data_IF_525146981641
#
_entry.id   IF_525146981641
#
_cell.length_a   1.000
_cell.length_b   1.000
_cell.length_c   1.000
_cell.angle_alpha   90.00
_cell.angle_beta   90.00
_cell.angle_gamma   90.00
#
_symmetry.space_group_name_H-M   'P 1'
#
loop_
_entity.id
_entity.type
_entity.pdbx_description
1 polymer ?
#
# COMPACT_ATOMS: atom_id res chain seq x y z
N UNK A 1 -17.67 -8.97 -31.61
CA UNK A 1 -16.79 -10.30 -31.25
C UNK A 1 -17.24 -10.11 -29.94
N UNK A 2 -18.18 -10.58 -28.80
CA UNK A 2 -17.92 -10.94 -27.93
C UNK A 2 -16.38 -11.20 -27.60
N UNK A 3 -15.98 -10.20 -26.40
CA UNK A 3 -14.54 -10.90 -25.24
C UNK A 3 -14.92 -11.96 -24.82
N UNK A 4 -13.95 -12.87 -24.93
CA UNK A 4 -14.10 -14.16 -24.10
C UNK A 4 -14.26 -13.84 -22.42
N UNK A 5 -15.43 -14.39 -21.90
CA UNK A 5 -15.57 -14.67 -20.03
C UNK A 5 -14.31 -14.67 -19.46
N UNK A 6 -14.06 -13.40 -18.77
CA UNK A 6 -12.54 -12.79 -17.85
C UNK A 6 -13.22 -13.93 -16.88
N UNK A 7 -12.90 -14.59 -16.10
CA UNK A 7 -13.16 -15.12 -14.67
C UNK A 7 -12.91 -13.91 -13.66
N UNK A 8 -13.94 -13.50 -13.11
CA UNK A 8 -13.94 -12.72 -12.14
C UNK A 8 -13.60 -13.01 -10.71
N UNK A 9 -12.78 -12.97 -10.42
CA UNK A 9 -12.58 -13.13 -8.84
C UNK A 9 -12.92 -12.44 -7.75
N UNK A 10 -13.05 -12.93 -6.50
CA UNK A 10 -13.68 -12.35 -5.06
C UNK A 10 -13.00 -12.29 -4.11
N UNK A 11 -12.97 -11.39 -2.79
CA UNK A 11 -12.42 -11.69 -2.19
C UNK A 11 -11.64 -13.13 -1.44
N UNK A 12 -13.37 -13.74 -1.26
CA UNK A 12 -12.97 -15.20 -0.94
C UNK A 12 -12.29 -16.05 -1.67
N UNK A 13 -12.21 -15.79 -2.87
CA UNK A 13 -11.10 -17.01 -3.81
C UNK A 13 -9.28 -16.28 -3.20
N UNK A 14 -9.53 -15.04 -2.55
CA UNK A 14 -8.28 -14.91 -1.99
C UNK A 14 -7.99 -15.39 -0.91
N UNK A 15 -8.98 -15.30 -0.12
CA UNK A 15 -9.19 -16.36 1.19
C UNK A 15 -8.68 -18.41 1.14
N UNK A 16 -9.37 -17.95 -0.36
CA UNK A 16 -9.14 -20.02 -0.19
C UNK A 16 -7.60 -19.90 -1.01
N UNK A 17 -6.89 -18.74 -1.05
CA UNK A 17 -5.56 -19.43 -1.56
C UNK A 17 -5.29 -20.68 -0.84
N UNK A 18 -3.90 -21.05 -1.12
CA UNK A 18 -3.19 -22.49 -0.34
C UNK A 18 -2.56 -21.73 0.85
N UNK A 19 -1.83 -22.40 2.05
CA UNK A 19 -1.18 -22.05 3.20
C UNK A 19 0.00 -21.36 2.22
N UNK A 20 0.87 -19.69 2.48
CA UNK A 20 1.83 -19.66 2.42
C UNK A 20 1.99 -18.94 0.38
N UNK A 21 0.61 -18.90 -0.02
CA UNK A 21 0.69 -18.01 -0.99
C UNK A 21 0.07 -16.81 -0.99
N UNK A 22 0.58 -15.58 -1.27
CA UNK A 22 -0.41 -14.29 -0.71
C UNK A 22 -0.72 -13.46 -1.98
N UNK A 23 -1.45 -13.27 -2.49
CA UNK A 23 -2.25 -12.07 -3.68
C UNK A 23 -2.88 -11.20 -3.67
N UNK A 24 -2.60 -10.31 -4.48
CA UNK A 24 -3.48 -8.74 -4.48
C UNK A 24 -5.01 -8.63 -5.42
N UNK A 25 -6.22 -8.74 -4.91
CA UNK A 25 -7.17 -8.42 -5.74
C UNK A 25 -7.44 -7.02 -6.47
N UNK A 26 -7.25 -6.89 -7.61
CA UNK A 26 -7.82 -5.38 -8.07
C UNK A 26 -9.18 -5.74 -9.40
N UNK A 27 -9.73 -5.10 -9.74
CA UNK A 27 -10.75 -5.27 -10.61
C UNK A 27 -11.18 -6.80 -11.06
N UNK A 28 -11.38 -7.84 -10.11
CA UNK A 28 -11.93 -8.99 -10.27
C UNK A 28 -10.64 -9.81 -10.70
N UNK A 29 -9.26 -9.14 -10.78
CA UNK A 29 -7.99 -9.92 -10.91
C UNK A 29 -6.98 -10.08 -9.52
N UNK A 30 -6.77 -11.60 -9.80
CA UNK A 30 -5.85 -12.01 -8.97
C UNK A 30 -3.98 -11.37 -9.57
N UNK A 31 -3.13 -11.54 -8.49
CA UNK A 31 -1.94 -10.39 -8.79
C UNK A 31 -1.16 -11.57 -7.62
N UNK A 32 -0.58 -12.49 -7.87
CA UNK A 32 0.30 -13.21 -7.15
C UNK A 32 1.37 -12.02 -6.83
N UNK A 33 2.07 -12.28 -5.20
CA UNK A 33 2.67 -11.60 -4.75
C UNK A 33 4.26 -12.94 -5.07
N UNK A 34 5.60 -12.27 -4.93
CA UNK A 34 6.48 -12.86 -5.12
C UNK A 34 7.17 -13.07 -3.54
N UNK A 35 7.87 -13.62 -2.72
CA UNK A 35 8.91 -12.98 -1.74
C UNK A 35 9.57 -11.79 -2.22
N UNK A 36 9.82 -11.13 -0.84
CA UNK A 36 10.83 -10.07 -1.26
C UNK A 36 11.91 -10.21 -1.29
N UNK A 37 12.90 -9.41 -1.80
CA UNK A 37 13.86 -9.08 -1.82
C UNK A 37 14.79 -9.28 -0.58
N UNK A 38 15.93 -9.42 0.22
CA UNK A 38 16.62 -8.82 0.75
C UNK A 38 16.72 -7.73 1.10
N UNK A 39 16.89 -6.75 0.60
CA UNK A 39 16.85 -5.13 -0.12
C UNK A 39 15.90 -4.40 0.23
N UNK A 40 14.73 -5.10 -0.30
CA UNK A 40 12.95 -4.92 -0.28
C UNK A 40 13.15 -4.58 1.69
N UNK A 41 13.22 -6.26 1.93
CA UNK A 41 13.52 -6.21 3.44
C UNK A 41 13.81 -5.29 4.59
N UNK A 42 15.42 -5.21 3.89
CA UNK A 42 15.71 -4.26 4.68
C UNK A 42 15.17 -2.91 4.67
N UNK A 43 14.73 -2.36 3.32
CA UNK A 43 14.23 -1.02 3.56
C UNK A 43 13.01 -0.95 4.75
N UNK A 44 12.22 -1.69 4.08
CA UNK A 44 11.23 -2.24 5.01
C UNK A 44 11.46 -2.02 6.63
N UNK A 45 12.15 -2.88 7.10
CA UNK A 45 12.32 -2.48 8.43
C UNK A 45 12.86 -1.35 9.07
N UNK A 46 13.86 -0.94 8.10
CA UNK A 46 14.31 0.52 8.06
C UNK A 46 12.73 1.59 9.06
N UNK A 47 12.58 1.71 7.49
CA UNK A 47 11.33 2.83 7.30
C UNK A 47 10.28 2.07 8.89
N UNK A 48 9.77 1.09 8.47
CA UNK A 48 9.15 1.04 9.60
C UNK A 48 9.32 1.00 10.97
N UNK A 49 10.53 1.02 11.66
CA UNK A 49 11.27 1.44 12.98
C UNK A 49 11.15 2.04 12.86
N UNK A 50 11.89 3.73 11.64
CA UNK A 50 11.89 4.31 12.36
C UNK A 50 10.46 5.41 12.46
N UNK A 51 9.15 4.83 11.52
CA UNK A 51 8.13 5.30 11.82
C UNK A 51 7.86 5.60 12.73
N UNK A 52 7.46 4.03 13.37
CA UNK A 52 6.78 3.20 14.64
C UNK A 52 7.89 4.76 16.24
N UNK A 53 9.32 4.61 15.83
CA UNK A 53 9.79 5.15 17.02
C UNK A 53 9.37 7.11 17.03
N UNK A 54 9.10 7.58 15.61
CA UNK A 54 8.81 8.68 16.05
C UNK A 54 7.25 8.80 16.17
N UNK A 55 6.28 7.70 15.95
CA UNK A 55 4.99 8.42 16.69
C UNK A 55 4.89 7.72 17.84
N UNK A 56 5.61 6.79 18.51
CA UNK A 56 5.90 6.86 19.77
C UNK A 56 6.83 7.61 20.75
N UNK A 57 7.77 8.58 20.43
CA UNK A 57 7.96 9.66 20.60
C UNK A 57 7.73 10.77 20.63
N UNK A 58 6.41 11.15 20.14
CA UNK A 58 5.57 12.12 20.02
C UNK A 58 4.14 11.90 20.43
N UNK A 59 4.00 10.62 21.38
CA UNK A 59 2.75 10.17 21.91
C UNK A 59 1.95 10.24 20.84
N UNK A 60 2.16 10.42 19.64
CA UNK A 60 1.26 9.95 18.62
C UNK A 60 0.29 8.19 18.81
N UNK A 61 -1.07 8.82 18.04
CA UNK A 61 -2.22 8.08 17.66
C UNK A 61 -2.38 7.44 16.54
N UNK A 62 -1.27 7.31 15.88
CA UNK A 62 -1.45 6.42 14.70
C UNK A 62 -0.94 4.95 15.21
N UNK A 63 -1.16 4.32 14.43
CA UNK A 63 -0.67 2.64 14.34
C UNK A 63 0.21 2.03 12.73
N UNK A 64 1.30 1.55 12.75
CA UNK A 64 1.97 1.22 11.67
C UNK A 64 1.63 -0.28 11.42
N UNK A 65 1.54 -0.44 10.48
CA UNK A 65 1.23 -2.43 9.93
C UNK A 65 2.42 -2.40 8.77
N UNK A 66 3.52 -3.33 9.00
CA UNK A 66 4.31 -3.87 7.62
C UNK A 66 3.60 -4.80 7.63
N UNK A 67 3.74 -5.07 6.12
CA UNK A 67 3.22 -6.76 5.20
C UNK A 67 3.59 -7.90 6.52
N UNK A 68 2.88 -8.84 5.99
CA UNK A 68 1.21 -8.72 5.69
C UNK A 68 0.13 -7.86 6.26
N UNK A 69 -0.56 -6.87 5.39
CA UNK A 69 -1.77 -6.57 6.10
C UNK A 69 -2.27 -6.16 5.24
N UNK A 70 -4.02 -6.23 5.72
CA UNK A 70 -4.70 -6.55 4.49
C UNK A 70 -5.31 -5.38 4.38
N UNK A 71 -5.50 -4.37 3.67
CA UNK A 71 -6.51 -3.25 3.30
C UNK A 71 -7.40 -3.49 2.01
N UNK A 72 -8.71 -3.14 2.17
CA UNK A 72 -9.72 -3.32 1.51
C UNK A 72 -10.05 -1.90 1.66
N UNK A 73 -9.44 -1.22 0.54
CA UNK A 73 -10.07 0.40 -0.12
C UNK A 73 -11.20 0.40 -0.66
N UNK A 74 -12.11 0.74 -0.30
CA UNK A 74 -13.98 1.15 -0.02
C UNK A 74 -14.13 2.83 -1.30
N UNK A 75 -14.15 2.08 -2.67
CA UNK A 75 -14.49 3.00 -3.70
C UNK A 75 -16.13 3.60 -3.21
N UNK A 76 -16.71 4.83 -3.34
CA UNK A 76 -17.77 5.12 -3.33
C UNK A 76 -18.20 4.89 -4.97
N UNK A 77 -19.47 4.19 -4.93
CA UNK A 77 -20.49 3.41 -5.38
C UNK A 77 -19.84 2.48 -6.85
N UNK A 78 -18.92 1.54 -6.27
CA UNK A 78 -18.49 0.43 -7.12
C UNK A 78 -18.62 -0.85 -6.06
N UNK A 79 -19.34 -2.33 -6.44
CA UNK A 79 -19.71 -3.30 -5.94
C UNK A 79 -18.34 -3.85 -6.02
N UNK A 80 -17.14 -3.48 -7.03
CA UNK A 80 -15.73 -4.12 -7.04
C UNK A 80 -15.02 -4.05 -5.17
N UNK A 81 -14.93 -5.67 -5.30
CA UNK A 81 -14.03 -5.24 -4.01
C UNK A 81 -12.42 -5.49 -4.56
N UNK A 82 -11.92 -4.61 -3.80
CA UNK A 82 -10.23 -4.70 -4.18
C UNK A 82 -9.91 -4.91 -2.80
N UNK A 83 -8.64 -5.92 -2.70
CA UNK A 83 -7.69 -6.46 -1.39
C UNK A 83 -6.50 -5.95 -2.01
N UNK A 84 -5.95 -5.71 -1.27
CA UNK A 84 -4.31 -5.18 -1.14
C UNK A 84 -3.54 -5.13 0.18
N UNK A 85 -2.16 -5.60 -0.58
CA UNK A 85 -1.43 -5.70 0.84
C UNK A 85 -0.19 -4.81 0.62
N UNK A 86 -0.61 -3.70 1.12
CA UNK A 86 1.00 -2.28 1.02
C UNK A 86 2.32 -2.52 1.91
N UNK A 87 3.06 -2.43 1.73
CA UNK A 87 4.50 -2.81 2.16
C UNK A 87 4.44 -2.34 3.48
N UNK A 88 3.77 -0.63 3.43
CA UNK A 88 3.83 -0.26 5.23
C UNK A 88 2.41 0.64 4.83
N UNK A 89 1.57 0.87 5.89
CA UNK A 89 0.42 1.33 6.21
C UNK A 89 0.22 2.31 7.93
N UNK A 90 0.06 3.12 7.70
CA UNK A 90 0.09 4.02 8.64
C UNK A 90 -1.61 4.37 8.73
N UNK A 91 -2.31 4.26 9.79
CA UNK A 91 -3.33 4.44 10.13
C UNK A 91 -3.79 5.04 11.74
N UNK A 92 -4.59 6.60 11.43
CA UNK A 92 -4.72 7.44 12.33
C UNK A 92 -6.20 7.17 12.97
N UNK A 93 -6.98 6.75 12.00
CA UNK A 93 -8.30 6.80 12.23
C UNK A 93 -8.64 5.36 13.10
N UNK A 94 -8.35 4.76 14.07
CA UNK A 94 -8.80 3.03 14.32
C UNK A 94 -10.17 2.97 14.23
N UNK A 95 -11.39 3.36 14.24
CA UNK A 95 -12.32 2.84 13.76
C UNK A 95 -12.22 2.05 11.88
N UNK A 96 -11.12 2.54 11.11
CA UNK A 96 -11.14 1.44 10.23
C UNK A 96 -10.71 0.48 10.49
N UNK A 97 -10.20 -0.13 11.48
CA UNK A 97 -9.36 -1.05 12.02
C UNK A 97 -10.44 -2.43 12.63
N UNK A 98 -10.36 -3.76 12.02
CA UNK A 98 -10.94 -4.81 12.73
C UNK A 98 -9.67 -5.67 12.67
N UNK A 99 -9.58 -7.25 13.11
CA UNK A 99 -9.47 -8.15 13.35
C UNK A 99 -8.62 -9.10 11.53
N UNK A 100 -9.15 -8.53 10.79
CA UNK A 100 -9.29 -8.53 9.28
C UNK A 100 -8.52 -8.02 8.50
N UNK A 101 -8.25 -6.88 9.11
CA UNK A 101 -7.37 -5.32 8.50
C UNK A 101 -8.14 -3.81 8.69
N UNK A 102 -7.77 -3.35 7.58
CA UNK A 102 -8.27 -1.73 7.37
C UNK A 102 -9.22 -1.79 6.58
N UNK A 103 -10.41 -1.08 6.82
CA UNK A 103 -11.36 -0.88 5.82
C UNK A 103 -11.37 0.61 5.67
N UNK A 104 -11.02 0.41 3.98
CA UNK A 104 -10.99 2.25 3.72
C UNK A 104 -9.41 2.66 3.63
N UNK A 105 -9.12 4.10 2.88
CA UNK A 105 -8.01 4.06 2.78
C UNK A 105 -7.33 4.51 3.84
N UNK A 106 -5.63 4.12 4.26
CA UNK A 106 -5.30 3.97 5.12
C UNK A 106 -4.83 5.38 5.42
N UNK A 107 -4.13 6.34 6.39
CA UNK A 107 -3.58 7.78 6.55
C UNK A 107 -2.45 7.71 5.09
N UNK A 108 -1.36 6.65 5.60
CA UNK A 108 -0.52 7.03 4.83
C UNK A 108 0.32 5.56 4.50
N UNK A 109 0.62 5.43 3.17
CA UNK A 109 0.95 4.16 2.45
C UNK A 109 2.47 4.22 1.81
N UNK A 110 3.16 3.10 2.22
CA UNK A 110 4.74 3.13 1.59
C UNK A 110 4.86 1.87 0.89
N UNK A 111 4.81 1.69 -0.53
CA UNK A 111 5.68 0.71 -1.24
C UNK A 111 6.77 0.56 -2.08
N UNK A 112 7.01 -0.38 -1.42
CA UNK A 112 8.87 -0.65 -2.23
C UNK A 112 8.88 -1.32 -3.12
N UNK A 113 9.33 -1.14 -3.76
CA UNK A 113 8.72 -1.20 -5.45
C UNK A 113 10.05 -2.53 -5.84
N UNK A 114 9.61 -3.46 -6.72
CA UNK A 114 10.60 -4.42 -7.15
C UNK A 114 11.02 -4.06 -9.01
N UNK A 115 11.05 -4.63 -9.52
CA UNK A 115 11.74 -4.64 -10.90
C UNK A 115 10.13 -5.17 -11.81
N UNK A 116 9.15 -5.85 -10.85
CA UNK A 116 8.02 -6.29 -11.66
C UNK A 116 6.86 -5.40 -10.79
N UNK A 117 6.98 -4.76 -9.96
CA UNK A 117 5.80 -4.29 -9.02
C UNK A 117 5.50 -3.19 -9.81
N UNK A 118 6.64 -2.33 -10.23
CA UNK A 118 7.14 -1.26 -10.55
C UNK A 118 5.69 -0.32 -11.71
N UNK A 119 4.87 -1.20 -12.53
CA UNK A 119 3.90 -0.39 -13.02
C UNK A 119 2.99 -0.48 -12.60
N UNK A 120 2.35 -1.47 -11.39
CA UNK A 120 1.45 -1.67 -10.90
C UNK A 120 1.78 -0.38 -9.55
N UNK A 121 2.82 -0.10 -9.24
CA UNK A 121 2.90 0.67 -7.57
C UNK A 121 2.46 2.05 -8.14
N UNK A 122 3.04 2.60 -9.79
CA UNK A 122 3.38 3.76 -9.71
C UNK A 122 1.92 4.00 -10.64
N UNK A 123 1.17 3.56 -10.95
CA UNK A 123 0.32 3.37 -12.01
C UNK A 123 -1.65 3.08 -11.48
N UNK A 124 -1.38 2.15 -11.29
CA UNK A 124 -2.82 1.42 -10.54
C UNK A 124 -2.83 1.62 -9.21
N UNK A 125 -2.09 1.39 -8.11
CA UNK A 125 -2.10 1.71 -6.66
C UNK A 125 -2.37 3.08 -6.33
N UNK A 126 -1.89 3.87 -7.42
CA UNK A 126 -1.65 5.38 -7.13
C UNK A 126 -3.27 5.78 -7.08
N UNK A 127 -3.40 5.26 -8.30
CA UNK A 127 -4.97 5.56 -8.63
C UNK A 127 -6.02 5.18 -7.27
N UNK A 128 -6.06 4.07 -7.21
CA UNK A 128 -6.84 3.34 -5.96
C UNK A 128 -6.43 3.97 -4.78
N UNK A 129 -5.12 4.32 -4.43
CA UNK A 129 -5.22 4.85 -3.20
C UNK A 129 -5.52 6.20 -3.28
N UNK A 130 -5.58 7.20 -3.87
CA UNK A 130 -5.98 8.26 -4.47
C UNK A 130 -7.66 8.44 -4.26
N UNK A 131 -8.45 7.10 -4.63
CA UNK A 131 -9.71 7.41 -4.86
C UNK A 131 -9.85 6.95 -3.64
N UNK A 132 -9.56 6.11 -2.78
CA UNK A 132 -9.59 5.33 -1.20
C UNK A 132 -9.58 6.60 -0.52
N UNK A 133 -9.21 7.80 -0.51
CA UNK A 133 -8.81 8.97 0.05
C UNK A 133 -7.54 8.71 0.99
N UNK A 134 -6.65 7.95 0.86
CA UNK A 134 -5.33 7.98 1.50
C UNK A 134 -4.66 9.65 1.05
N UNK A 135 -4.20 9.79 2.28
CA UNK A 135 -3.41 11.46 2.36
C UNK A 135 -2.06 11.60 2.00
N UNK A 136 -1.38 10.23 1.94
CA UNK A 136 0.29 10.28 1.72
C UNK A 136 0.60 8.99 0.91
N UNK A 137 1.24 8.56 0.37
CA UNK A 137 1.69 7.60 -0.41
C UNK A 137 2.87 7.76 -1.18
N UNK A 138 3.92 6.88 -0.51
CA UNK A 138 5.37 7.20 -1.11
C UNK A 138 5.57 5.93 -1.59
N UNK A 139 6.59 5.93 -3.30
CA UNK A 139 6.86 4.89 -3.86
C UNK A 139 8.37 5.15 -3.14
N UNK A 140 9.01 3.93 -2.91
CA UNK A 140 10.29 3.80 -2.42
C UNK A 140 10.89 2.74 -4.10
N UNK A 141 11.97 3.22 -4.12
CA UNK A 141 12.85 2.63 -5.30
C UNK A 141 14.03 2.31 -5.12
N UNK A 142 15.06 1.46 -4.05
CA UNK A 142 15.83 0.93 -4.22
C UNK A 142 16.97 0.58 -4.88
N UNK A 143 16.19 0.61 -6.38
CA UNK A 143 17.57 0.33 -7.54
C UNK A 143 17.53 2.24 -7.99
N UNK A 144 16.72 2.66 -7.71
CA UNK A 144 16.95 4.30 -7.87
C UNK A 144 17.68 4.60 -7.07
N UNK A 145 17.46 4.51 -5.39
CA UNK A 145 17.82 4.77 -3.70
C UNK A 145 17.07 6.70 -4.06
N UNK A 146 15.50 6.28 -4.61
CA UNK A 146 14.70 7.78 -4.81
C UNK A 146 13.34 7.17 -3.96
N UNK A 147 12.60 8.17 -3.51
CA UNK A 147 11.68 8.00 -2.76
C UNK A 147 10.37 8.98 -3.45
N UNK A 148 9.47 8.63 -4.08
CA UNK A 148 8.73 9.42 -5.23
C UNK A 148 7.55 9.73 -3.71
N UNK A 149 7.32 10.80 -3.37
CA UNK A 149 6.29 11.55 -2.40
C UNK A 149 4.77 11.95 -3.26
N UNK A 150 3.90 11.50 -3.08
CA UNK A 150 2.33 12.21 -3.36
C UNK A 150 2.07 12.61 -2.03
N UNK A 151 1.85 13.74 -1.74
CA UNK A 151 0.87 14.55 -1.00
C UNK A 151 -0.50 14.62 -1.61
N UNK A 152 -1.56 13.38 -1.73
CA UNK A 152 -3.20 13.52 -1.90
C UNK A 152 -3.91 14.02 -1.49
N UNK A 153 -3.92 14.98 -0.03
CA UNK A 153 -4.39 15.40 1.12
C UNK A 153 -4.26 16.79 0.24
N UNK A 154 -3.14 17.57 0.05
CA UNK A 154 -3.33 18.88 -0.50
C UNK A 154 -2.69 18.94 -2.49
N UNK A 155 -3.25 17.52 -2.91
CA UNK A 155 -3.24 17.79 -4.52
C UNK A 155 -1.80 18.29 -5.28
N UNK A 156 -0.46 18.18 -4.31
CA UNK A 156 0.47 19.05 -4.44
C UNK A 156 1.09 18.10 -5.74
N UNK A 157 2.25 18.57 -6.25
CA UNK A 157 2.58 17.70 -7.34
C UNK A 157 3.70 16.67 -6.60
N UNK A 158 4.29 15.64 -7.39
CA UNK A 158 5.01 14.64 -6.85
C UNK A 158 6.23 15.29 -6.08
N UNK A 159 6.91 15.03 -5.39
CA UNK A 159 8.00 15.10 -5.42
C UNK A 159 9.43 14.17 -5.04
N UNK A 160 10.27 13.93 -5.81
CA UNK A 160 11.50 12.79 -5.93
C UNK A 160 12.66 13.40 -4.76
N UNK A 161 12.54 12.32 -4.00
CA UNK A 161 13.84 12.31 -3.02
C UNK A 161 15.05 11.49 -3.51
N UNK A 162 16.24 11.87 -3.18
CA UNK A 162 16.96 10.67 -2.87
C UNK A 162 17.29 10.19 -1.05
N UNK A 163 17.93 8.84 -1.30
CA UNK A 163 18.01 8.05 0.36
C UNK A 163 18.80 9.41 1.08
N UNK A 164 19.46 10.13 0.70
CA UNK A 164 20.42 10.68 1.48
C UNK A 164 19.53 11.87 2.04
N UNK A 165 18.73 12.24 1.41
CA UNK A 165 17.54 13.74 2.05
C UNK A 165 16.68 13.37 3.02
N UNK A 166 16.19 14.49 3.51
CA UNK A 166 15.20 14.10 4.80
C UNK A 166 14.09 14.45 4.30
N UNK A 167 13.02 13.34 4.29
CA UNK A 167 12.18 13.55 3.51
C UNK A 167 10.55 13.53 4.88
N UNK A 168 10.29 14.63 4.19
CA UNK A 168 9.25 15.02 5.56
C UNK A 168 7.69 14.29 4.87
N UNK A 169 7.07 13.69 5.78
CA UNK A 169 5.81 13.32 5.97
C UNK A 169 4.46 14.50 6.30
N UNK A 170 3.72 14.33 5.80
CA UNK A 170 2.99 15.38 5.53
C UNK A 170 1.62 15.17 6.78
N UNK A 171 1.16 14.13 7.29
CA UNK A 171 0.52 13.14 8.15
C UNK A 171 1.34 13.71 9.26
#
# INVERSE_FOLDING_TARGET
>A
MPLPNQKTYTIEDIYALPDGERAELIDGQIYYMAPPSTTHQRVLNYLNTEINLYIRNKDGKCEVFPAPFSVYPELEGEDIKIYLEPDISVICDKGKLDEKGCHGGPDWIIEIVSPTSKRMDYYTKLSIYRAAGVREYWIVDPMRESITVYDMEHDAAPVIYHFTDKVKASI
#
